data_IF_886102932328
#
_entry.id   IF_886102932328
#
_cell.length_a   1.000
_cell.length_b   1.000
_cell.length_c   1.000
_cell.angle_alpha   90.00
_cell.angle_beta   90.00
_cell.angle_gamma   90.00
#
_symmetry.space_group_name_H-M   'P 1'
#
loop_
_entity.id
_entity.type
_entity.pdbx_description
1 polymer ?
#
# COMPACT_ATOMS: atom_id res chain seq x y z
N UNK A 1 -8.92 -17.79 -6.22
CA UNK A 1 -9.81 -17.65 -6.91
C UNK A 1 -10.85 -16.43 -5.98
N UNK A 2 -11.29 -15.49 -6.67
CA UNK A 2 -11.88 -14.32 -5.90
C UNK A 2 -13.57 -15.00 -5.37
N UNK A 3 -13.77 -14.96 -4.19
CA UNK A 3 -14.93 -15.16 -3.11
C UNK A 3 -16.03 -14.46 -4.31
N UNK A 4 -17.23 -15.43 -4.84
CA UNK A 4 -18.29 -14.63 -5.45
C UNK A 4 -19.38 -13.57 -4.74
N UNK A 5 -18.76 -13.59 -3.04
CA UNK A 5 -20.12 -12.81 -2.40
C UNK A 5 -19.30 -11.53 -2.34
N UNK A 6 -17.48 -11.79 -2.39
CA UNK A 6 -17.38 -10.15 -2.21
C UNK A 6 -17.70 -8.82 -3.24
N UNK A 7 -18.00 -10.20 -4.86
CA UNK A 7 -18.19 -9.51 -5.98
C UNK A 7 -19.66 -8.80 -5.73
N UNK A 8 -20.18 -9.56 -5.35
CA UNK A 8 -21.85 -10.01 -5.27
C UNK A 8 -22.16 -8.18 -4.15
N UNK A 9 -21.14 -8.49 -3.08
CA UNK A 9 -21.54 -7.16 -1.85
C UNK A 9 -21.20 -6.23 -2.60
N UNK A 10 -19.77 -5.81 -3.09
CA UNK A 10 -19.39 -4.07 -3.71
C UNK A 10 -20.14 -3.91 -5.12
N UNK A 11 -20.53 -5.28 -5.84
CA UNK A 11 -21.46 -4.84 -7.00
C UNK A 11 -23.06 -3.90 -6.88
N UNK A 12 -23.55 -4.75 -5.48
CA UNK A 12 -24.64 -4.19 -4.84
C UNK A 12 -24.34 -3.16 -3.60
N UNK A 13 -23.40 -2.33 -3.41
CA UNK A 13 -22.89 -1.18 -2.62
C UNK A 13 -23.15 -0.26 -3.47
N UNK A 14 -23.74 1.33 -3.04
CA UNK A 14 -24.36 2.32 -3.06
C UNK A 14 -22.61 2.91 -2.79
N UNK A 15 -22.69 2.84 -1.40
CA UNK A 15 -21.58 3.97 -0.57
C UNK A 15 -20.31 2.49 -0.41
N UNK A 16 -19.22 3.34 -0.53
CA UNK A 16 -18.17 2.41 -0.15
C UNK A 16 -16.93 2.83 1.16
N UNK A 17 -16.75 2.39 2.23
CA UNK A 17 -15.58 3.33 2.96
C UNK A 17 -14.77 2.34 2.77
N UNK A 18 -13.29 2.33 2.47
CA UNK A 18 -12.07 2.02 1.91
C UNK A 18 -10.88 2.55 3.10
N UNK A 19 -10.29 1.49 3.75
CA UNK A 19 -9.29 1.47 4.29
C UNK A 19 -7.99 0.83 4.38
N UNK A 20 -7.08 1.05 4.90
CA UNK A 20 -5.60 0.67 4.99
C UNK A 20 -4.87 0.41 6.30
N UNK A 21 -3.77 -0.12 6.19
CA UNK A 21 -2.84 -0.40 7.37
C UNK A 21 -1.96 0.97 7.90
N UNK A 22 -2.24 1.17 9.12
CA UNK A 22 -1.27 2.47 9.92
C UNK A 22 -0.34 2.37 9.24
N UNK A 23 1.13 3.58 8.96
CA UNK A 23 2.15 3.40 8.24
C UNK A 23 2.45 2.82 6.63
N UNK A 24 1.20 3.11 5.73
CA UNK A 24 0.71 2.36 4.50
C UNK A 24 1.43 3.01 3.24
N UNK A 25 2.16 1.82 3.02
CA UNK A 25 3.62 1.14 1.95
C UNK A 25 2.45 1.79 0.34
N UNK A 26 3.33 1.58 -0.80
CA UNK A 26 2.87 1.80 -2.17
C UNK A 26 1.90 0.87 -2.49
N UNK A 27 2.13 0.05 -1.82
CA UNK A 27 0.82 -1.65 -1.90
C UNK A 27 -0.61 -0.76 -1.03
N UNK A 28 -0.33 -0.39 0.20
CA UNK A 28 -1.55 0.25 0.61
C UNK A 28 -2.20 1.03 0.10
N UNK A 29 -1.54 2.32 -0.08
CA UNK A 29 -2.22 3.21 -0.74
C UNK A 29 -2.13 3.42 -2.40
N UNK A 30 -1.63 2.44 -3.07
CA UNK A 30 -1.46 2.62 -4.07
C UNK A 30 -3.17 1.34 -4.36
N UNK A 31 -3.26 0.57 -3.97
CA UNK A 31 -4.75 -0.67 -3.62
C UNK A 31 -5.42 0.22 -3.52
N UNK A 32 -5.60 1.13 -2.27
CA UNK A 32 -6.82 1.99 -1.67
C UNK A 32 -7.19 2.61 -2.92
N UNK A 33 -6.56 3.80 -3.41
CA UNK A 33 -6.78 5.10 -4.17
C UNK A 33 -6.78 4.18 -5.37
N UNK A 34 -6.95 3.12 -6.06
CA UNK A 34 -6.89 2.21 -7.34
C UNK A 34 -7.66 1.79 -7.31
N UNK A 35 -8.48 0.97 -5.93
CA UNK A 35 -10.09 0.31 -6.07
C UNK A 35 -10.66 2.23 -5.78
N UNK A 36 -10.55 2.96 -5.01
CA UNK A 36 -11.23 4.00 -5.01
C UNK A 36 -11.54 4.13 -6.46
N UNK A 37 -10.65 4.72 -7.36
CA UNK A 37 -10.94 5.63 -8.57
C UNK A 37 -11.68 4.49 -9.61
N UNK A 38 -11.41 3.51 -9.67
CA UNK A 38 -12.45 2.47 -10.34
C UNK A 38 -13.86 2.23 -9.65
N UNK A 39 -14.35 2.40 -8.13
CA UNK A 39 -15.46 2.42 -7.67
C UNK A 39 -16.18 3.62 -8.07
N UNK A 40 -15.53 4.83 -7.99
CA UNK A 40 -16.22 5.99 -8.23
C UNK A 40 -16.54 6.20 -10.02
N UNK A 41 -15.34 5.45 -10.97
CA UNK A 41 -16.28 5.52 -11.90
C UNK A 41 -17.78 4.81 -12.39
N UNK A 42 -17.62 4.15 -11.90
CA UNK A 42 -19.04 2.93 -11.42
C UNK A 42 -20.26 3.82 -11.37
N UNK A 43 -19.84 4.76 -10.33
CA UNK A 43 -21.07 5.72 -10.22
C UNK A 43 -21.16 5.72 -8.13
N UNK A 44 -20.47 4.61 -7.48
CA UNK A 44 -20.24 4.71 -6.35
C UNK A 44 -19.62 5.80 -5.25
N UNK A 45 -20.54 5.99 -4.45
CA UNK A 45 -19.87 7.08 -3.60
C UNK A 45 -18.31 6.51 -2.55
N UNK A 46 -17.73 6.49 -2.52
CA UNK A 46 -16.03 6.21 -2.03
C UNK A 46 -15.64 7.12 -1.04
N UNK A 47 -15.31 6.58 0.36
CA UNK A 47 -14.73 7.40 1.09
C UNK A 47 -13.39 6.67 1.43
N UNK A 48 -12.12 6.95 1.44
CA UNK A 48 -10.88 6.92 1.82
C UNK A 48 -10.22 6.82 3.62
N UNK A 49 -10.39 6.05 4.38
CA UNK A 49 -9.79 6.43 5.58
C UNK A 49 -8.04 5.98 5.94
N UNK A 50 -7.38 7.15 6.29
CA UNK A 50 -6.15 6.56 6.64
C UNK A 50 -6.19 7.20 7.86
N UNK A 51 -5.05 6.66 9.20
CA UNK A 51 -4.64 6.75 10.68
C UNK A 51 -3.73 7.89 10.43
N UNK A 52 -3.46 8.44 9.65
CA UNK A 52 -2.12 9.26 9.40
C UNK A 52 -2.44 10.07 7.60
N UNK A 53 -1.55 10.84 7.41
CA UNK A 53 -1.43 11.79 6.24
C UNK A 53 -0.64 10.65 5.76
N UNK A 54 -0.59 11.09 4.19
CA UNK A 54 -0.07 10.49 2.96
C UNK A 54 1.61 11.23 3.51
N UNK A 55 2.34 10.07 2.98
CA UNK A 55 4.11 10.25 3.40
C UNK A 55 4.19 11.23 2.15
N UNK A 56 5.51 12.21 1.81
CA UNK A 56 5.62 12.86 0.90
C UNK A 56 6.31 11.88 -0.11
N UNK A 57 6.66 10.73 0.19
CA UNK A 57 7.28 9.93 -0.79
C UNK A 57 5.97 9.16 -1.37
N UNK A 58 4.79 9.26 -1.47
CA UNK A 58 3.85 9.13 -2.15
C UNK A 58 3.26 9.86 -2.69
N UNK A 59 3.22 11.58 -2.40
CA UNK A 59 2.50 12.83 -2.62
C UNK A 59 2.45 13.04 -4.23
N UNK A 60 3.05 12.00 -5.01
CA UNK A 60 2.55 12.25 -6.91
C UNK A 60 1.27 11.36 -7.21
N UNK A 61 0.99 10.26 -6.13
CA UNK A 61 -0.67 9.16 -6.22
C UNK A 61 -1.41 10.21 -6.32
N UNK A 62 -2.06 9.61 -7.96
CA UNK A 62 -3.41 10.05 -8.15
C UNK A 62 -4.36 9.77 -7.69
N UNK A 63 -5.39 11.25 -7.23
CA UNK A 63 -6.87 10.85 -6.23
C UNK A 63 -6.15 11.42 -4.86
N UNK A 64 -5.33 11.58 -4.17
CA UNK A 64 -4.57 11.60 -2.90
C UNK A 64 -5.62 12.20 -2.01
N UNK A 65 -5.78 13.11 -2.62
CA UNK A 65 -7.15 14.15 -2.36
C UNK A 65 -8.40 13.21 -1.79
N UNK A 66 -8.40 12.11 -2.11
CA UNK A 66 -9.37 10.82 -1.17
C UNK A 66 -9.13 11.12 0.24
N UNK A 67 -7.75 10.82 0.13
CA UNK A 67 -7.51 10.33 1.58
C UNK A 67 -8.00 11.26 2.92
N UNK A 68 -8.58 10.36 3.56
CA UNK A 68 -9.24 11.19 5.13
C UNK A 68 -8.89 10.77 6.61
N UNK A 69 -7.99 12.16 6.69
CA UNK A 69 -7.21 11.43 8.55
C UNK A 69 -8.51 11.32 9.91
N UNK A 70 -10.05 12.12 9.23
CA UNK A 70 -10.72 12.39 10.93
C UNK A 70 -11.76 11.04 10.63
N UNK A 71 -11.71 10.80 12.28
CA UNK A 71 -12.90 9.53 12.35
C UNK A 71 -14.34 10.65 12.20
N UNK A 72 -14.40 11.50 12.59
CA UNK A 72 -15.75 12.67 12.36
C UNK A 72 -15.93 12.56 10.62
N UNK A 73 -14.41 12.67 9.84
CA UNK A 73 -15.25 12.68 8.61
C UNK A 73 -16.18 11.24 7.91
N UNK A 74 -15.49 9.97 8.51
CA UNK A 74 -15.82 8.95 8.64
C UNK A 74 -17.15 8.77 8.83
N UNK A 75 -17.99 9.41 10.48
CA UNK A 75 -19.27 9.35 10.70
C UNK A 75 -19.65 9.85 9.90
N UNK A 76 -19.69 10.90 9.97
CA UNK A 76 -20.33 12.01 8.46
C UNK A 76 -20.70 11.35 7.41
N UNK A 77 -19.88 10.28 7.02
CA UNK A 77 -19.91 9.99 5.54
C UNK A 77 -21.08 8.63 5.82
N UNK A 78 -20.42 7.58 6.98
CA UNK A 78 -21.89 6.72 7.27
C UNK A 78 -23.56 7.28 7.51
N UNK A 79 -22.93 8.46 8.43
CA UNK A 79 -24.73 8.88 8.65
C UNK A 79 -25.21 9.67 7.44
N UNK A 80 -24.26 9.81 6.72
CA UNK A 80 -24.76 10.24 5.12
C UNK A 80 -25.05 9.14 4.22
N UNK A 81 -25.01 7.93 4.40
CA UNK A 81 -25.32 6.99 3.63
C UNK A 81 -26.29 6.76 2.74
N UNK A 82 -26.87 7.02 1.44
CA UNK A 82 -28.22 6.36 1.47
C UNK A 82 -28.16 5.07 0.67
N UNK A 83 -28.82 4.21 1.03
CA UNK A 83 -28.46 3.03 0.11
C UNK A 83 -27.82 2.07 0.95
N UNK A 84 -26.74 0.87 0.21
CA UNK A 84 -25.85 -0.17 1.06
C UNK A 84 -24.82 0.27 1.30
N UNK A 85 -23.98 0.12 2.15
CA UNK A 85 -22.90 0.46 2.60
C UNK A 85 -21.92 -0.66 3.24
N UNK A 86 -20.57 -0.74 2.55
CA UNK A 86 -19.77 -1.90 2.42
C UNK A 86 -18.20 -1.50 3.01
N UNK A 87 -17.66 -1.95 4.01
CA UNK A 87 -16.45 -1.47 4.15
C UNK A 87 -15.55 -2.67 3.82
N UNK A 88 -14.31 -1.88 3.03
CA UNK A 88 -13.04 -3.07 2.38
C UNK A 88 -11.65 -2.36 3.29
N UNK A 89 -11.10 -3.25 3.63
CA UNK A 89 -10.04 -2.70 4.33
C UNK A 89 -9.07 -3.86 3.24
N UNK A 90 -7.84 -2.89 2.77
CA UNK A 90 -7.33 -3.30 1.81
C UNK A 90 -5.16 -3.35 2.59
N UNK A 91 -4.60 -4.49 1.84
CA UNK A 91 -3.34 -4.63 2.55
C UNK A 91 -3.25 -5.00 3.95
N UNK A 92 -4.32 -5.04 4.65
CA UNK A 92 -4.21 -5.29 5.58
C UNK A 92 -4.24 -6.42 6.52
N UNK A 93 -3.49 -6.92 6.76
CA UNK A 93 -3.27 -8.79 7.72
C UNK A 93 -3.70 -8.53 9.03
N UNK A 94 -4.07 -7.64 9.75
CA UNK A 94 -4.02 -7.42 11.44
C UNK A 94 -5.30 -6.27 11.80
N UNK A 95 -6.21 -6.95 12.10
CA UNK A 95 -7.50 -5.74 12.64
C UNK A 95 -6.87 -4.31 13.48
N UNK A 96 -5.75 -4.89 14.03
CA UNK A 96 -4.62 -3.63 15.00
C UNK A 96 -3.86 -2.81 13.95
N UNK A 97 -3.73 -3.11 12.89
CA UNK A 97 -3.09 -2.26 12.19
C UNK A 97 -3.86 -0.93 11.25
N UNK A 98 -5.56 -1.34 11.19
CA UNK A 98 -6.69 -0.45 11.13
C UNK A 98 -6.18 0.88 11.72
N UNK A 99 -5.71 1.27 13.00
CA UNK A 99 -5.10 2.20 13.67
C UNK A 99 -6.16 2.19 14.92
N UNK A 100 -6.03 3.44 15.98
CA UNK A 100 -6.97 3.35 17.41
C UNK A 100 -8.46 3.43 16.95
N UNK A 101 -9.16 3.92 15.58
CA UNK A 101 -10.63 3.75 15.48
C UNK A 101 -10.64 1.88 14.72
N UNK A 102 -10.41 1.23 15.11
CA UNK A 102 -10.39 0.09 14.33
C UNK A 102 -11.96 -0.16 14.83
N UNK A 103 -12.20 -0.47 15.60
CA UNK A 103 -13.45 -1.11 16.40
C UNK A 103 -14.96 -0.66 15.49
N UNK A 104 -14.58 0.96 15.51
CA UNK A 104 -15.91 1.74 14.98
C UNK A 104 -15.45 1.15 13.32
N UNK A 105 -14.40 1.05 12.47
CA UNK A 105 -14.84 0.61 11.15
C UNK A 105 -15.50 -1.07 10.97
N UNK A 106 -15.25 -1.63 12.18
CA UNK A 106 -15.56 -3.14 11.94
C UNK A 106 -17.30 -3.36 12.40
N UNK A 107 -17.86 -1.97 12.90
CA UNK A 107 -18.88 -2.21 13.12
C UNK A 107 -20.28 -2.35 11.85
N UNK A 108 -19.23 -1.43 11.06
CA UNK A 108 -20.33 -1.92 9.72
C UNK A 108 -19.93 -3.18 8.94
N UNK A 109 -21.05 -3.58 7.99
CA UNK A 109 -21.08 -4.97 8.01
C UNK A 109 -22.04 -4.84 6.21
N UNK A 110 -21.43 -5.80 5.53
CA UNK A 110 -20.81 -6.26 5.17
C UNK A 110 -19.07 -5.45 5.04
N UNK A 111 -18.07 -6.07 6.65
CA UNK A 111 -16.68 -5.60 6.63
C UNK A 111 -16.01 -6.67 5.61
N UNK A 112 -15.34 -6.11 4.60
CA UNK A 112 -14.64 -6.85 3.48
C UNK A 112 -12.40 -6.87 3.25
N UNK A 113 -12.53 -8.19 3.93
CA UNK A 113 -10.82 -8.32 3.57
C UNK A 113 -9.98 -8.43 2.55
N UNK A 114 -9.09 -7.68 1.80
CA UNK A 114 -8.98 -8.04 0.66
C UNK A 114 -7.09 -7.90 0.90
N UNK A 115 -6.60 -9.01 1.17
CA UNK A 115 -5.03 -8.61 1.24
C UNK A 115 -4.32 -10.25 0.92
N UNK A 116 -2.65 -9.68 0.86
CA UNK A 116 -1.44 -11.05 0.68
C UNK A 116 -0.87 -11.38 1.15
N UNK A 117 -0.66 -10.81 2.61
CA UNK A 117 0.15 -11.16 3.73
C UNK A 117 -0.10 -12.98 4.35
N UNK A 118 0.28 -13.68 4.39
CA UNK A 118 1.27 -14.60 5.03
C UNK A 118 0.25 -14.84 6.36
N UNK A 119 0.93 -13.80 6.95
CA UNK A 119 0.61 -13.38 8.52
C UNK A 119 -1.03 -12.85 9.11
N UNK A 120 -1.71 -12.89 8.04
CA UNK A 120 -3.12 -12.51 7.90
C UNK A 120 -3.72 -13.14 9.40
N UNK A 121 -4.12 -12.08 10.23
CA UNK A 121 -5.24 -12.68 11.40
C UNK A 121 -6.70 -12.68 10.64
N UNK A 122 -7.17 -13.83 11.19
CA UNK A 122 -8.96 -13.47 11.00
C UNK A 122 -9.28 -12.33 11.16
N UNK A 123 -9.86 -11.13 10.58
CA UNK A 123 -10.93 -9.99 11.08
C UNK A 123 -11.37 -9.79 10.14
N UNK A 124 -13.02 -9.09 9.95
CA UNK A 124 -13.59 -8.46 9.13
C UNK A 124 -14.85 -10.16 9.03
N UNK A 125 -16.15 -9.69 8.36
CA UNK A 125 -17.65 -10.55 7.89
C UNK A 125 -17.11 -11.12 6.44
N UNK A 126 -16.16 -10.78 5.62
CA UNK A 126 -15.56 -11.45 4.04
C UNK A 126 -14.15 -11.28 3.92
N UNK A 127 -13.77 -12.16 3.53
CA UNK A 127 -11.88 -12.91 2.94
C UNK A 127 -11.76 -12.93 1.78
N UNK A 128 -11.17 -11.82 1.23
CA UNK A 128 -9.89 -12.52 0.33
C UNK A 128 -8.62 -12.53 0.34
N UNK A 129 -7.88 -13.38 0.97
CA UNK A 129 -6.91 -13.49 1.55
C UNK A 129 -6.25 -14.49 0.55
N UNK A 130 -4.81 -14.02 -0.35
CA UNK A 130 -4.10 -14.92 -1.18
C UNK A 130 -2.56 -14.91 -1.20
N UNK A 131 -2.14 -15.16 -0.58
CA UNK A 131 0.15 -14.96 -0.84
C UNK A 131 0.24 -15.44 -1.78
N UNK A 132 -0.47 -16.56 -2.80
CA UNK A 132 0.36 -15.91 -4.14
C UNK A 132 0.12 -14.92 -5.27
N UNK A 133 -0.34 -13.55 -4.50
CA UNK A 133 -0.53 -12.54 -5.30
C UNK A 133 0.48 -12.02 -4.75
N UNK A 134 1.36 -11.24 -5.84
CA UNK A 134 2.43 -10.15 -5.56
C UNK A 134 2.01 -9.37 -4.88
N UNK A 135 0.71 -8.75 -4.84
CA UNK A 135 0.60 -7.26 -3.84
C UNK A 135 -1.02 -7.25 -4.12
N UNK A 136 -1.63 -6.35 -3.29
CA UNK A 136 -3.04 -6.32 -2.84
C UNK A 136 -3.36 -5.28 -4.28
N UNK A 137 -2.50 -4.54 -5.28
CA UNK A 137 -2.51 -4.32 -6.08
C UNK A 137 -3.01 -4.97 -7.34
N UNK A 138 -2.21 -6.20 -7.20
CA UNK A 138 -2.71 -7.02 -8.31
C UNK A 138 -3.91 -7.94 -7.91
N UNK A 139 -4.32 -8.04 -6.71
CA UNK A 139 -5.81 -8.31 -6.68
C UNK A 139 -6.73 -7.73 -6.90
N UNK A 140 -6.68 -6.43 -6.47
CA UNK A 140 -7.74 -5.04 -6.70
C UNK A 140 -7.64 -4.97 -8.45
N UNK A 141 -6.99 -4.84 -9.05
CA UNK A 141 -6.39 -5.51 -10.69
C UNK A 141 -7.89 -6.82 -11.02
N UNK A 142 -7.71 -7.73 -10.48
CA UNK A 142 -8.45 -8.82 -10.63
C UNK A 142 -9.83 -8.52 -10.50
N UNK A 143 -10.23 -8.09 -9.56
CA UNK A 143 -11.56 -7.44 -8.52
C UNK A 143 -12.04 -7.24 -9.71
N UNK A 144 -11.51 -5.30 -10.17
CA UNK A 144 -12.11 -4.87 -11.58
C UNK A 144 -12.46 -5.39 -12.71
N UNK A 145 -11.59 -6.68 -12.88
CA UNK A 145 -12.16 -7.56 -14.07
C UNK A 145 -13.23 -8.06 -13.52
N UNK A 146 -13.54 -8.96 -12.22
CA UNK A 146 -14.49 -9.54 -12.27
C UNK A 146 -15.92 -8.76 -11.58
N UNK A 147 -15.46 -7.68 -11.53
CA UNK A 147 -16.83 -6.38 -11.21
C UNK A 147 -17.56 -5.90 -12.74
N UNK A 148 -16.60 -6.71 -13.67
CA UNK A 148 -16.67 -6.19 -15.03
C UNK A 148 -16.70 -4.52 -15.45
N UNK A 149 -15.70 -3.85 -14.43
CA UNK A 149 -15.63 -2.41 -14.20
C UNK A 149 -14.26 -1.86 -15.18
N UNK A 150 -14.60 -0.70 -15.67
CA UNK A 150 -13.34 -0.05 -16.24
C UNK A 150 -12.21 0.89 -15.64
N UNK A 151 -10.80 0.57 -15.36
CA UNK A 151 -9.88 0.97 -14.63
C UNK A 151 -9.26 2.36 -15.24
N UNK A 152 -10.03 3.20 -14.79
CA UNK A 152 -9.61 4.77 -15.77
C UNK A 152 -8.09 4.73 -15.45
N UNK A 153 -7.32 5.74 -16.02
CA UNK A 153 -5.85 5.83 -15.96
C UNK A 153 -5.34 6.02 -14.35
N UNK A 154 -5.87 7.16 -13.47
CA UNK A 154 -5.79 6.95 -11.93
C UNK A 154 -5.95 5.83 -11.68
N UNK A 155 -7.03 4.80 -11.43
CA UNK A 155 -6.68 3.55 -10.98
C UNK A 155 -5.64 2.60 -11.75
N UNK A 156 -5.44 2.76 -12.81
CA UNK A 156 -4.13 1.96 -13.29
C UNK A 156 -2.64 2.24 -13.41
N UNK A 157 -2.62 3.41 -12.93
CA UNK A 157 -1.35 4.33 -12.35
C UNK A 157 -1.11 3.82 -10.67
N UNK A 158 -2.32 4.08 -9.92
CA UNK A 158 -2.47 3.65 -8.55
C UNK A 158 -2.15 2.12 -8.53
N UNK A 159 -2.62 0.98 -8.97
CA UNK A 159 -2.60 -0.18 -8.94
C UNK A 159 -1.21 -0.29 -9.62
N UNK A 160 -0.52 0.31 -10.42
CA UNK A 160 1.05 -0.26 -11.32
C UNK A 160 1.93 0.48 -9.90
N UNK A 161 1.67 1.27 -9.56
CA UNK A 161 2.98 1.44 -7.91
C UNK A 161 2.63 0.72 -7.02
N UNK A 162 1.25 0.44 -6.67
CA UNK A 162 0.96 -1.26 -5.78
C UNK A 162 1.88 -2.21 -6.14
N UNK A 163 1.66 -3.02 -7.27
CA UNK A 163 2.45 -4.06 -7.90
C UNK A 163 4.11 -3.56 -8.01
N UNK A 164 4.73 -2.64 -8.25
CA UNK A 164 6.25 -2.13 -8.21
C UNK A 164 6.70 -2.01 -6.84
N UNK A 165 6.03 -1.35 -6.22
CA UNK A 165 6.67 -1.31 -5.07
C UNK A 165 7.09 -2.30 -4.00
N UNK A 166 5.84 -3.35 -3.95
CA UNK A 166 5.79 -4.59 -3.79
C UNK A 166 6.37 -5.79 -3.88
N UNK A 167 7.11 -5.65 -4.95
CA UNK A 167 7.62 -6.58 -6.51
C UNK A 167 9.51 -6.04 -6.21
N UNK A 168 9.39 -4.94 -5.35
CA UNK A 168 10.66 -4.57 -5.33
C UNK A 168 11.50 -4.03 -6.67
N UNK A 169 10.27 -2.83 -7.61
CA UNK A 169 10.17 -3.06 -8.77
C UNK A 169 10.36 -4.53 -9.91
N UNK A 170 9.74 -5.26 -9.50
CA UNK A 170 9.61 -6.51 -10.24
C UNK A 170 10.60 -7.37 -10.18
N UNK A 171 11.79 -7.37 -8.81
CA UNK A 171 12.88 -8.17 -8.62
C UNK A 171 13.05 -9.23 -7.90
N UNK A 172 11.96 -9.59 -7.06
CA UNK A 172 11.07 -10.01 -5.64
C UNK A 172 10.70 -11.43 -6.36
N UNK A 173 10.57 -12.50 -5.39
CA UNK A 173 9.79 -13.75 -5.73
C UNK A 173 8.45 -14.08 -6.11
N UNK A 174 8.19 -13.02 -5.28
CA UNK A 174 6.14 -12.95 -5.50
C UNK A 174 6.17 -12.43 -6.92
N UNK A 175 6.82 -11.91 -8.13
CA UNK A 175 7.19 -11.41 -9.34
C UNK A 175 6.35 -12.56 -10.15
N UNK A 176 5.54 -12.90 -10.64
CA UNK A 176 4.83 -14.03 -11.04
C UNK A 176 4.65 -13.39 -12.66
N UNK A 177 4.29 -14.25 -13.79
CA UNK A 177 4.25 -14.56 -15.49
C UNK A 177 2.98 -13.41 -15.41
N UNK A 178 2.17 -13.86 -14.04
CA UNK A 178 0.82 -13.27 -13.75
C UNK A 178 0.63 -11.26 -13.74
N UNK A 179 1.92 -11.27 -12.58
CA UNK A 179 2.26 -10.10 -12.24
C UNK A 179 2.93 -8.80 -13.33
N UNK A 180 2.87 -9.58 -13.88
CA UNK A 180 4.07 -8.91 -15.17
C UNK A 180 2.98 -8.28 -16.45
N UNK A 181 2.12 -9.27 -16.61
CA UNK A 181 0.74 -9.26 -18.04
C UNK A 181 -0.07 -8.43 -17.14
N UNK A 182 -0.31 -8.43 -15.79
CA UNK A 182 -0.59 -7.16 -15.32
C UNK A 182 -0.73 -5.88 -15.53
N UNK A 183 1.00 -5.53 -15.30
CA UNK A 183 1.55 -4.40 -15.15
C UNK A 183 1.55 -4.05 -16.82
N UNK A 184 1.78 -5.19 -17.77
CA UNK A 184 1.81 -4.43 -18.86
C UNK A 184 0.60 -3.55 -19.49
N UNK A 185 -0.70 -4.73 -19.15
CA UNK A 185 -2.46 -4.19 -19.65
C UNK A 185 -2.22 -3.01 -18.87
N UNK A 186 -1.84 -2.72 -17.75
CA UNK A 186 -1.88 -1.31 -16.53
C UNK A 186 -1.06 -0.51 -17.57
N UNK A 187 0.13 -0.33 -17.92
CA UNK A 187 0.86 0.45 -19.38
C UNK A 187 0.26 0.96 -20.89
N UNK A 188 -0.53 -0.46 -21.08
CA UNK A 188 -1.76 0.17 -22.01
C UNK A 188 -2.46 0.75 -21.98
N UNK A 189 -2.91 1.19 -20.68
CA UNK A 189 -3.76 2.00 -20.41
C UNK A 189 -3.50 3.51 -19.60
N UNK A 190 -1.51 3.85 -20.45
CA UNK A 190 -1.23 5.00 -20.31
C UNK A 190 -0.04 5.40 -19.44
N UNK A 191 0.12 4.24 -18.17
CA UNK A 191 0.86 4.15 -17.48
C UNK A 191 2.35 4.49 -17.61
N UNK A 192 3.36 5.17 -17.40
CA UNK A 192 4.55 5.70 -18.07
C UNK A 192 5.69 5.06 -16.95
N UNK A 193 6.33 3.82 -16.78
CA UNK A 193 6.85 2.89 -15.76
C UNK A 193 8.30 4.13 -15.77
N UNK A 194 8.77 4.89 -16.74
CA UNK A 194 9.72 6.14 -16.44
C UNK A 194 8.84 7.15 -15.22
N UNK A 195 8.06 7.78 -15.48
CA UNK A 195 7.75 8.56 -14.55
C UNK A 195 7.42 8.28 -13.67
N UNK A 196 6.63 7.00 -13.52
CA UNK A 196 6.62 5.32 -12.24
C UNK A 196 7.72 6.07 -11.39
N UNK A 197 8.99 5.51 -11.77
CA UNK A 197 10.40 5.24 -11.55
C UNK A 197 11.33 6.34 -10.96
N UNK A 198 10.81 7.82 -11.81
CA UNK A 198 11.40 9.22 -11.03
C UNK A 198 10.69 9.24 -9.93
N UNK A 199 9.44 9.32 -9.97
CA UNK A 199 8.68 9.46 -8.72
C UNK A 199 8.80 8.56 -7.14
N UNK A 200 9.23 7.39 -7.21
CA UNK A 200 9.35 6.38 -6.29
C UNK A 200 10.79 6.48 -5.98
N UNK A 201 11.46 6.38 -6.93
CA UNK A 201 13.76 6.33 -6.44
C UNK A 201 14.23 7.37 -7.34
N UNK A 202 14.14 8.24 -8.19
CA UNK A 202 15.02 9.06 -8.76
C UNK A 202 14.16 10.46 -8.25
N UNK A 203 13.67 11.03 -7.41
CA UNK A 203 13.78 12.19 -6.17
C UNK A 203 14.06 12.08 -5.31
N UNK A 204 15.24 11.56 -4.90
CA UNK A 204 15.61 11.79 -3.15
C UNK A 204 16.24 13.33 -3.11
N UNK A 205 16.49 13.45 -1.75
CA UNK A 205 16.55 14.79 -1.29
C UNK A 205 17.88 15.17 -0.66
N UNK A 206 18.94 15.97 -1.12
CA UNK A 206 20.17 15.87 -0.49
C UNK A 206 20.28 15.73 1.17
N UNK A 207 19.55 15.66 1.40
CA UNK A 207 19.03 15.78 3.11
C UNK A 207 18.84 14.13 3.77
N UNK A 208 18.07 13.49 2.29
CA UNK A 208 17.91 12.01 2.79
C UNK A 208 19.38 11.41 2.20
N UNK A 209 20.02 11.95 1.38
CA UNK A 209 21.58 11.43 1.01
C UNK A 209 22.47 11.63 2.32
N UNK A 210 22.40 12.61 2.81
CA UNK A 210 22.85 13.16 3.94
C UNK A 210 23.03 12.01 5.00
N UNK A 211 21.78 11.32 5.44
CA UNK A 211 21.11 10.74 6.37
C UNK A 211 21.83 9.06 5.38
N UNK A 212 21.47 8.94 4.47
CA UNK A 212 21.92 7.59 4.28
C UNK A 212 23.21 7.44 4.44
N UNK A 213 24.53 8.42 3.84
CA UNK A 213 25.91 8.05 4.35
C UNK A 213 25.66 7.72 5.85
N UNK A 214 25.24 8.89 6.25
CA UNK A 214 25.61 8.29 7.87
C UNK A 214 24.88 7.11 8.68
N UNK A 215 24.07 6.60 7.92
CA UNK A 215 23.53 5.28 8.18
C UNK A 215 24.12 3.91 7.55
N UNK A 216 24.64 4.49 6.54
CA UNK A 216 25.67 3.33 6.10
C UNK A 216 27.02 2.87 7.28
N UNK A 217 27.66 4.71 7.51
CA UNK A 217 28.55 4.13 8.30
C UNK A 217 28.42 3.13 9.47
N UNK A 218 26.87 2.62 9.54
CA UNK A 218 26.70 2.28 11.05
C UNK A 218 26.74 0.61 10.25
N UNK A 219 26.99 0.58 9.16
CA UNK A 219 26.96 -1.11 9.10
C UNK A 219 27.59 -2.18 9.83
N UNK A 220 26.89 -2.99 10.39
CA UNK A 220 28.08 -4.15 10.85
C UNK A 220 27.40 -4.96 9.95
N UNK A 221 28.53 -6.14 10.12
CA UNK A 221 28.50 -7.29 9.32
C UNK A 221 28.78 -8.35 10.20
N UNK A 222 27.69 -9.55 10.12
CA UNK A 222 27.98 -10.40 11.49
C UNK A 222 27.76 -11.81 10.79
N UNK A 223 28.09 -13.07 11.47
CA UNK A 223 27.93 -14.53 11.06
C UNK A 223 28.13 -15.07 9.74
N UNK A 224 29.67 -14.48 9.44
CA UNK A 224 30.14 -15.21 8.34
C UNK A 224 29.68 -14.28 6.87
N UNK A 225 29.35 -12.99 7.20
CA UNK A 225 29.16 -11.82 6.78
C UNK A 225 27.23 -12.59 5.92
N UNK A 226 26.81 -13.00 6.76
CA UNK A 226 25.29 -13.55 6.52
C UNK A 226 24.31 -12.65 6.97
N UNK A 227 24.73 -12.11 7.92
CA UNK A 227 23.63 -11.04 8.36
C UNK A 227 24.52 -9.61 8.41
N UNK A 228 23.69 -8.31 7.96
CA UNK A 228 23.99 -7.40 7.70
C UNK A 228 22.92 -6.43 8.50
N UNK A 229 23.18 -5.26 9.53
CA UNK A 229 22.38 -4.19 10.23
C UNK A 229 22.77 -3.44 10.17
N UNK A 230 22.29 -2.15 10.20
CA UNK A 230 22.25 -0.86 10.04
C UNK A 230 21.31 0.19 11.17
N UNK A 231 21.80 1.37 11.84
CA UNK A 231 20.96 2.52 12.79
C UNK A 231 20.77 3.55 12.00
N UNK A 232 19.70 3.84 12.49
CA UNK A 232 19.03 5.31 12.11
C UNK A 232 19.17 5.71 13.56
N UNK A 233 19.61 6.82 14.14
CA UNK A 233 19.03 7.32 15.30
C UNK A 233 18.43 9.11 14.72
N UNK A 234 17.80 9.50 16.51
CA UNK A 234 17.25 11.18 16.22
C UNK A 234 18.06 12.48 16.04
N UNK A 235 19.28 11.79 16.20
CA UNK A 235 20.54 13.04 16.18
C UNK A 235 21.31 12.57 14.86
N UNK A 236 21.25 11.64 14.34
CA UNK A 236 20.87 11.66 12.42
C UNK A 236 20.32 12.27 11.93
N UNK A 237 18.86 12.16 12.09
CA UNK A 237 17.70 13.00 11.03
C UNK A 237 18.10 14.46 11.73
N UNK A 238 18.37 14.85 12.87
CA UNK A 238 18.42 15.89 13.32
C UNK A 238 19.58 16.64 12.50
N UNK A 239 21.28 16.42 12.33
CA UNK A 239 22.44 16.47 11.90
C UNK A 239 21.98 16.89 10.01
N UNK A 240 21.08 15.43 9.46
CA UNK A 240 20.91 15.50 8.13
C UNK A 240 20.00 16.39 8.05
N UNK A 241 18.83 16.71 8.65
CA UNK A 241 17.71 17.65 8.21
C UNK A 241 16.68 16.67 7.63
N UNK A 242 17.07 15.16 7.60
CA UNK A 242 15.79 14.62 6.98
C UNK A 242 14.85 13.78 7.66
N UNK A 243 13.79 13.27 7.37
CA UNK A 243 12.57 12.92 8.13
C UNK A 243 12.76 11.42 8.23
N UNK A 244 12.10 10.69 9.02
CA UNK A 244 12.11 9.24 9.40
C UNK A 244 11.49 8.54 8.48
N UNK A 245 10.74 9.12 7.70
CA UNK A 245 10.35 8.52 6.27
C UNK A 245 11.34 8.44 5.17
N UNK A 246 12.21 9.14 4.97
CA UNK A 246 13.30 9.27 4.59
C UNK A 246 14.20 7.91 4.52
N UNK A 247 14.31 7.16 5.48
CA UNK A 247 14.43 5.91 5.79
C UNK A 247 14.73 5.18 5.02
N UNK A 248 13.20 5.02 4.40
CA UNK A 248 12.56 4.14 3.70
C UNK A 248 13.23 3.52 2.21
N UNK A 249 13.98 2.09 2.09
CA UNK A 249 14.64 1.62 0.78
C UNK A 249 15.93 1.88 1.90
N UNK A 250 16.54 2.02 2.65
CA UNK A 250 18.26 1.96 3.14
C UNK A 250 18.35 1.06 3.55
N UNK A 251 17.74 0.07 4.01
CA UNK A 251 17.86 -1.69 4.06
C UNK A 251 18.12 -2.77 3.46
N UNK A 252 17.85 -1.84 1.94
CA UNK A 252 18.37 -2.54 0.62
C UNK A 252 19.72 -2.59 0.32
N UNK A 253 20.43 -1.47 0.98
CA UNK A 253 22.30 -1.19 0.39
C UNK A 253 22.60 -2.76 1.46
N UNK A 254 22.07 -3.05 2.73
CA UNK A 254 22.64 -4.05 3.38
C UNK A 254 22.04 -4.89 2.78
N UNK A 255 20.97 -5.47 2.31
CA UNK A 255 20.33 -6.50 1.51
C UNK A 255 21.40 -7.05 0.33
N UNK A 256 22.07 -5.64 0.09
CA UNK A 256 22.57 -5.92 -1.60
C UNK A 256 23.86 -6.56 -1.60
N UNK A 257 24.72 -6.83 -0.10
CA UNK A 257 25.45 -7.78 -0.06
C UNK A 257 25.05 -9.24 -0.55
N UNK A 258 26.19 -9.56 -1.29
CA UNK A 258 26.03 -11.27 -2.12
C UNK A 258 26.28 -12.11 -1.13
N UNK A 259 26.95 -11.91 -0.03
CA UNK A 259 26.56 -13.05 1.12
C UNK A 259 25.31 -12.90 2.32
N UNK A 260 25.15 -11.79 2.43
CA UNK A 260 24.21 -11.40 3.36
C UNK A 260 22.58 -12.22 2.95
N UNK A 261 21.89 -12.44 4.15
CA UNK A 261 20.83 -13.53 4.01
C UNK A 261 19.88 -12.99 4.81
N UNK A 262 20.20 -12.11 5.72
CA UNK A 262 19.16 -11.00 6.83
C UNK A 262 19.94 -9.87 6.82
N UNK A 263 18.86 -8.88 6.25
CA UNK A 263 19.47 -7.58 6.83
C UNK A 263 18.66 -6.89 8.06
N UNK A 264 18.83 -6.26 8.46
CA UNK A 264 18.18 -5.09 9.50
C UNK A 264 18.75 -3.94 9.95
N UNK A 265 16.98 -3.20 9.96
CA UNK A 265 17.37 -1.32 10.55
C UNK A 265 16.85 -1.67 11.66
N UNK A 266 17.37 -0.56 12.67
CA UNK A 266 17.11 -0.18 13.82
C UNK A 266 16.79 1.59 13.90
N UNK A 267 15.84 2.08 13.77
CA UNK A 267 15.14 2.93 13.83
C UNK A 267 14.80 3.03 15.47
N UNK A 268 15.29 4.90 16.09
CA UNK A 268 15.10 5.20 17.11
C UNK A 268 13.86 5.83 17.03
N UNK A 269 12.61 5.59 18.26
CA UNK A 269 11.58 6.73 17.78
C UNK A 269 11.62 7.20 19.14
#
# INVERSE_FOLDING_TARGET
>A
MIPEIIVQEIQTATNVALFTHTNPDGDALGSLFGLASILESTGKRVFCYLDEPVSHIYDFLPDIELGNIGIDAYRSFVDSCDGKLVAVALDCGDDARLGENRHEFLETSPFIVIDHHRGHRDFGTCRWVDPARSSTGEMVYELAQALDAEIPYNGAYNLYVAICTDTGSFRYENTTGRTMQIAGELIEKGVKTEEVGQKLYDNYSPERLRLLQMALQTIEIEENEQIAFMTVTQQMLAESGAVMADVDGFIDFARSLKTVKVAAIFKET
#
